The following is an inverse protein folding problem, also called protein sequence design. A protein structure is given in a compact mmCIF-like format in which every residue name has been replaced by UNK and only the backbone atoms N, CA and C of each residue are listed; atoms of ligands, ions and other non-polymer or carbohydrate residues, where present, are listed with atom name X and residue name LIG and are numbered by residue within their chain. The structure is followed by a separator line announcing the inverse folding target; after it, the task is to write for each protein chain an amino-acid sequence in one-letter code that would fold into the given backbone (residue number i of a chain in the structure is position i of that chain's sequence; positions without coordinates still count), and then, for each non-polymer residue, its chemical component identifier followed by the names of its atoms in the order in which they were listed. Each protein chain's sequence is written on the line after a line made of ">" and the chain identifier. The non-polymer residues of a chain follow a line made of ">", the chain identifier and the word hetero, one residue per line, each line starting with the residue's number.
data_IF_144435373292
#
_entry.id   IF_144435373292
#
_cell.length_a   1.000
_cell.length_b   1.000
_cell.length_c   1.000
_cell.angle_alpha   90.00
_cell.angle_beta   90.00
_cell.angle_gamma   90.00
#
_symmetry.space_group_name_H-M   'P 1'
#
loop_
_entity.id
_entity.type
_entity.pdbx_description
1 polymer ?
#
# COMPACT_ATOMS: atom_id res chain seq x y z
N UNK A 1 5.28 18.18 -9.76
CA UNK A 1 5.36 17.73 -8.61
C UNK A 1 4.72 16.68 -8.07
N UNK A 2 4.88 15.06 -7.62
CA UNK A 2 3.97 14.66 -6.81
C UNK A 2 2.67 15.14 -6.25
N UNK A 3 1.35 15.24 -6.40
CA UNK A 3 0.44 15.56 -6.11
C UNK A 3 -0.83 14.18 -5.43
N UNK A 4 -1.16 14.71 -4.05
CA UNK A 4 -1.92 13.40 -4.01
C UNK A 4 -3.62 13.42 -4.51
N UNK A 5 -3.41 14.39 -5.23
CA UNK A 5 -5.09 14.24 -6.40
C UNK A 5 -4.45 13.25 -7.77
N UNK A 6 -3.10 13.06 -7.78
CA UNK A 6 -2.71 12.08 -8.58
C UNK A 6 -2.50 10.87 -7.93
N UNK A 7 -2.05 10.84 -6.56
CA UNK A 7 -1.38 9.44 -6.02
C UNK A 7 -2.73 8.45 -5.99
N UNK A 8 -3.81 9.26 -5.43
CA UNK A 8 -5.30 8.61 -5.02
C UNK A 8 -5.86 7.49 -5.54
N UNK A 9 -6.16 7.91 -7.35
CA UNK A 9 -6.77 7.18 -7.70
C UNK A 9 -5.87 6.05 -7.79
N UNK A 10 -4.62 5.89 -7.62
CA UNK A 10 -3.68 4.21 -7.79
C UNK A 10 -4.01 4.17 -6.69
N UNK A 11 -3.78 4.68 -5.50
CA UNK A 11 -4.45 4.09 -4.30
C UNK A 11 -5.41 3.25 -4.01
N UNK A 12 -7.00 3.64 -4.59
CA UNK A 12 -8.18 3.72 -4.67
C UNK A 12 -8.49 2.50 -5.86
N UNK A 13 -7.49 2.22 -6.52
CA UNK A 13 -7.66 1.22 -7.38
C UNK A 13 -7.02 -0.18 -6.87
N UNK A 14 -6.03 0.02 -6.39
CA UNK A 14 -4.64 -0.79 -5.95
C UNK A 14 -5.75 -1.09 -4.33
N UNK A 15 -5.81 -0.62 -3.43
CA UNK A 15 -6.02 -0.54 -2.48
C UNK A 15 -8.24 -1.79 -2.74
N UNK A 16 -8.90 -1.54 -3.81
CA UNK A 16 -10.09 -2.24 -4.35
C UNK A 16 -9.58 -3.31 -4.51
N UNK A 17 -8.37 -3.90 -5.47
CA UNK A 17 -7.93 -4.85 -6.00
C UNK A 17 -7.46 -5.48 -4.85
N UNK A 18 -6.86 -5.37 -3.91
CA UNK A 18 -5.84 -6.20 -2.63
C UNK A 18 -7.43 -6.45 -1.95
N UNK A 19 -8.33 -6.02 -1.29
CA UNK A 19 -9.98 -6.34 -0.85
C UNK A 19 -10.35 -7.09 -1.43
N UNK A 20 -10.56 -7.02 -2.56
CA UNK A 20 -11.40 -7.91 -3.64
C UNK A 20 -10.49 -9.24 -3.60
N UNK A 21 -9.57 -9.07 -3.98
CA UNK A 21 -8.25 -10.60 -3.43
C UNK A 21 -8.57 -11.64 -2.53
N UNK A 22 -8.76 -10.52 -1.45
CA UNK A 22 -8.81 -10.61 -0.13
C UNK A 22 -9.78 -11.81 0.36
N UNK A 23 -11.11 -10.76 -0.33
CA UNK A 23 -12.46 -11.52 0.07
C UNK A 23 -12.47 -12.59 -0.70
N UNK A 24 -12.43 -13.06 -1.59
CA UNK A 24 -12.17 -14.21 -2.94
C UNK A 24 -11.00 -15.21 -1.92
N UNK A 25 -10.33 -15.23 -1.44
CA UNK A 25 -9.50 -15.71 -0.28
C UNK A 25 -10.37 -16.11 0.27
N UNK A 26 -11.00 -15.71 1.09
CA UNK A 26 -11.73 -15.83 2.32
C UNK A 26 -13.11 -16.79 2.14
N UNK A 27 -13.22 -16.53 0.50
CA UNK A 27 -14.98 -17.27 0.10
C UNK A 27 -14.27 -18.35 -0.02
N UNK A 28 -12.87 -18.68 -0.63
CA UNK A 28 -11.84 -19.72 -1.44
C UNK A 28 -12.20 -20.68 -0.23
N UNK A 29 -11.30 -20.44 0.95
CA UNK A 29 -11.05 -21.08 2.18
C UNK A 29 -12.32 -21.38 3.18
N UNK A 30 -13.15 -20.75 3.01
CA UNK A 30 -14.31 -20.94 3.50
C UNK A 30 -15.16 -22.01 2.79
N UNK A 31 -15.06 -22.17 1.76
CA UNK A 31 -15.89 -23.38 0.81
C UNK A 31 -14.76 -24.98 0.69
N UNK A 32 -13.81 -24.68 0.72
CA UNK A 32 -12.75 -25.52 0.36
C UNK A 32 -11.86 -26.39 2.02
N UNK A 33 -11.78 -25.20 3.39
CA UNK A 33 -10.96 -25.52 4.53
C UNK A 33 -9.23 -25.90 3.78
N UNK A 34 -8.86 -25.00 2.79
CA UNK A 34 -7.49 -24.81 2.10
C UNK A 34 -6.75 -23.88 3.67
N UNK A 35 -5.49 -24.39 3.91
CA UNK A 35 -4.95 -23.90 4.42
C UNK A 35 -3.98 -22.91 3.76
N UNK A 36 -3.79 -21.64 4.38
CA UNK A 36 -3.01 -19.69 3.73
C UNK A 36 -1.99 -20.18 2.94
N UNK A 37 -0.81 -21.67 3.10
CA UNK A 37 0.05 -21.86 3.04
C UNK A 37 -0.13 -22.52 1.74
N UNK A 38 -1.27 -23.09 1.45
CA UNK A 38 -1.32 -24.20 0.40
C UNK A 38 -1.15 -23.23 -1.10
N UNK A 39 -0.50 -24.17 -2.24
CA UNK A 39 0.08 -23.17 -3.69
C UNK A 39 -0.87 -22.43 -4.07
N UNK A 40 -2.26 -22.35 -3.28
CA UNK A 40 -3.19 -21.89 -4.50
C UNK A 40 -3.56 -20.15 -4.14
N UNK A 41 -3.68 -19.91 -2.48
CA UNK A 41 -3.21 -19.02 -1.29
C UNK A 41 -2.05 -18.19 -1.84
N UNK A 42 -1.23 -18.98 -1.52
CA UNK A 42 0.54 -18.71 -1.47
C UNK A 42 0.45 -17.65 -3.16
N UNK A 43 -0.12 -18.23 -3.93
CA UNK A 43 0.18 -17.63 -5.82
C UNK A 43 -0.76 -16.14 -5.53
N UNK A 44 -1.57 -16.28 -4.86
CA UNK A 44 -2.59 -15.25 -4.82
C UNK A 44 -1.92 -13.96 -3.96
N UNK A 45 -1.14 -14.32 -3.26
CA UNK A 45 -0.19 -13.42 -2.02
C UNK A 45 0.85 -12.80 -2.54
N UNK A 46 1.68 -13.57 -3.64
CA UNK A 46 2.40 -13.40 -4.58
C UNK A 46 1.88 -12.40 -5.65
N UNK A 47 0.86 -12.32 -6.13
CA UNK A 47 0.43 -11.30 -7.13
C UNK A 47 -0.18 -10.22 -6.47
N UNK A 48 -0.52 -10.18 -5.16
CA UNK A 48 -0.87 -8.49 -4.41
C UNK A 48 0.23 -8.15 -3.96
N UNK A 49 1.57 -8.62 -4.00
CA UNK A 49 2.95 -8.36 -3.36
C UNK A 49 3.59 -7.60 -4.92
N UNK A 50 3.06 -8.48 -6.08
CA UNK A 50 3.35 -7.86 -7.49
C UNK A 50 2.58 -6.46 -7.46
N UNK A 51 1.41 -6.36 -6.97
CA UNK A 51 0.40 -5.24 -6.99
C UNK A 51 0.59 -3.96 -6.39
N UNK A 52 1.64 -4.80 -5.03
CA UNK A 52 1.76 -3.23 -4.18
C UNK A 52 3.52 -2.81 -4.82
N UNK A 53 4.13 -3.42 -5.76
CA UNK A 53 5.24 -3.45 -6.50
C UNK A 53 4.67 -2.45 -7.85
N UNK A 54 3.76 -2.49 -7.87
CA UNK A 54 3.13 -1.71 -9.08
C UNK A 54 2.90 -0.25 -9.10
N UNK A 55 2.02 -0.65 -7.93
CA UNK A 55 1.30 0.90 -7.30
C UNK A 55 2.42 1.68 -7.41
N UNK A 56 3.29 0.82 -5.95
CA UNK A 56 4.62 2.18 -5.59
C UNK A 56 5.02 2.58 -7.11
N UNK A 57 5.85 1.97 -7.90
CA UNK A 57 6.21 2.93 -9.23
C UNK A 57 5.57 3.32 -9.76
N UNK A 58 4.21 3.14 -9.66
CA UNK A 58 3.34 4.07 -10.37
C UNK A 58 3.07 5.62 -10.14
N UNK A 59 3.56 6.02 -8.60
CA UNK A 59 3.55 6.98 -7.55
C UNK A 59 4.72 7.54 -7.50
N UNK A 60 6.19 6.65 -8.06
CA UNK A 60 7.20 6.84 -7.58
C UNK A 60 7.69 6.59 -6.41
N UNK A 61 6.99 6.32 -5.44
CA UNK A 61 7.32 6.11 -3.69
C UNK A 61 8.14 4.75 -3.61
N UNK A 62 8.56 4.28 -2.33
CA UNK A 62 8.96 2.89 -1.72
C UNK A 62 8.14 2.15 -1.55
N UNK A 63 8.87 0.93 -2.22
CA UNK A 63 7.55 -0.14 -2.64
C UNK A 63 7.56 -1.09 -0.78
N UNK A 64 7.87 -0.32 -0.02
CA UNK A 64 7.70 -1.18 1.27
C UNK A 64 6.81 -0.22 1.93
N UNK A 65 6.33 1.40 1.53
CA UNK A 65 5.31 1.53 2.54
C UNK A 65 3.64 0.62 1.90
N UNK A 66 3.74 0.22 0.85
CA UNK A 66 2.98 -0.44 0.35
C UNK A 66 2.46 -1.56 1.11
N UNK A 67 3.22 -2.56 1.39
CA UNK A 67 2.89 -3.75 2.34
C UNK A 67 3.30 -3.49 3.64
N UNK A 68 3.54 -2.33 4.05
CA UNK A 68 3.68 -1.74 5.67
C UNK A 68 2.14 -1.22 5.52
N UNK A 69 1.64 -0.68 4.75
CA UNK A 69 0.24 0.21 4.93
C UNK A 69 -0.75 -1.38 5.13
N UNK A 70 -0.55 -2.15 3.96
CA UNK A 70 -1.42 -3.30 3.78
C UNK A 70 -0.85 -4.07 5.21
N UNK A 71 -0.38 -4.72 5.29
CA UNK A 71 0.19 -5.80 6.10
C UNK A 71 0.67 -5.47 7.55
N UNK A 72 0.93 -4.08 7.85
CA UNK A 72 1.35 -4.10 9.31
C UNK A 72 0.02 -2.74 9.82
N UNK A 73 0.35 -1.71 8.75
CA UNK A 73 -1.20 -0.50 9.60
C UNK A 73 -2.88 -1.14 9.19
N UNK A 74 -3.18 -2.92 8.42
CA UNK A 74 -3.99 -3.19 8.09
C UNK A 74 -4.94 -2.40 7.53
N UNK A 75 -4.39 -1.73 6.38
CA UNK A 75 -5.37 -0.75 5.25
C UNK A 75 -5.96 0.77 5.90
N UNK A 76 -4.80 1.14 7.53
CA UNK A 76 -5.64 1.91 8.32
C UNK A 76 -6.15 1.82 9.22
N UNK A 77 -6.67 1.00 9.72
CA UNK A 77 -7.71 0.11 10.84
C UNK A 77 -6.59 0.47 12.31
N UNK A 78 -5.16 0.12 12.42
CA UNK A 78 -4.68 -0.09 12.98
C UNK A 78 -4.32 1.69 13.39
N UNK A 79 -4.45 2.69 12.64
CA UNK A 79 -3.94 4.00 12.27
C UNK A 79 -2.49 4.42 13.17
N UNK A 80 -0.83 3.48 12.39
CA UNK A 80 0.27 3.41 12.94
C UNK A 80 0.70 4.99 12.24
N UNK A 81 1.97 5.30 13.09
CA UNK A 81 2.18 6.47 13.13
C UNK A 81 3.20 6.03 11.98
N UNK A 82 3.38 7.35 10.40
CA UNK A 82 4.36 7.45 9.71
C UNK A 82 4.40 8.72 9.97
N UNK A 83 5.65 9.37 9.02
CA UNK A 83 5.88 10.50 8.51
C UNK A 83 7.75 11.12 8.23
N UNK A 84 7.75 11.73 7.34
CA UNK A 84 9.02 12.29 6.55
C UNK A 84 9.66 13.16 7.75
N UNK A 85 10.90 12.73 8.13
CA UNK A 85 11.96 13.30 8.71
C UNK A 85 11.32 13.13 10.31
N UNK A 86 10.90 14.56 10.89
CA UNK A 86 10.22 14.67 12.67
C UNK A 86 8.77 14.78 12.80
N UNK A 87 8.20 14.78 11.42
CA UNK A 87 6.82 14.80 11.44
C UNK A 87 6.06 14.31 11.09
N UNK A 88 5.48 12.95 12.55
CA UNK A 88 4.89 11.61 12.28
C UNK A 88 3.72 12.03 12.44
N UNK A 89 2.29 11.32 12.18
CA UNK A 89 1.17 11.31 12.49
C UNK A 89 0.31 10.20 11.82
N UNK A 90 -0.80 9.63 12.57
CA UNK A 90 -1.50 8.41 12.42
C UNK A 90 -1.79 8.53 10.93
N UNK A 91 -1.75 7.19 10.09
CA UNK A 91 -2.30 7.50 8.88
C UNK A 91 -3.07 6.15 9.21
N UNK A 92 -5.17 6.56 8.88
CA UNK A 92 -5.98 6.35 9.19
C UNK A 92 -6.78 5.75 7.53
N UNK A 93 -6.22 6.31 6.68
CA UNK A 93 -7.22 6.12 5.84
C UNK A 93 -5.91 6.52 4.02
N UNK A 94 -6.64 6.14 2.59
CA UNK A 94 -5.84 6.22 1.83
C UNK A 94 -5.43 7.52 1.62
N UNK A 95 -6.74 8.79 2.13
CA UNK A 95 -6.28 10.14 1.97
C UNK A 95 -4.79 10.27 2.95
N UNK A 96 -5.11 9.86 3.79
CA UNK A 96 -3.61 10.09 4.94
C UNK A 96 -2.58 9.79 4.23
N UNK A 97 -2.52 8.24 3.77
CA UNK A 97 -1.37 7.62 3.10
C UNK A 97 -0.99 8.28 1.92
N UNK A 98 -2.06 8.99 0.81
CA UNK A 98 -1.92 9.13 -0.39
C UNK A 98 -0.77 10.42 -0.07
N UNK A 99 -1.50 11.49 1.22
CA UNK A 99 -0.62 12.76 1.38
C UNK A 99 1.23 12.29 2.24
N UNK A 100 1.11 10.85 2.86
CA UNK A 100 2.39 10.68 3.66
C UNK A 100 3.69 10.55 2.39
N UNK A 101 3.08 9.83 1.26
CA UNK A 101 3.65 9.39 -0.08
C UNK A 101 4.37 10.43 -0.81
N UNK A 102 3.00 11.74 -0.85
CA UNK A 102 3.31 12.57 -2.10
C UNK A 102 4.63 13.42 -1.12
N UNK A 103 4.87 13.56 0.56
CA UNK A 103 5.61 13.87 1.27
C UNK A 103 7.14 13.60 0.85
N UNK A 104 7.09 12.04 1.04
CA UNK A 104 8.49 11.57 0.46
C UNK A 104 8.99 11.40 -0.88
N UNK A 105 8.38 11.89 -1.43
CA UNK A 105 8.39 12.47 -3.24
C UNK A 105 8.72 13.56 -2.99
N UNK A 106 8.47 14.33 -2.33
CA UNK A 106 9.02 15.84 -2.44
C UNK A 106 9.92 16.08 -1.67
N UNK A 107 10.65 14.89 -0.64
CA UNK A 107 12.04 15.11 0.02
C UNK A 107 12.38 14.72 -1.24
N UNK A 108 12.39 13.20 -1.11
CA UNK A 108 13.65 12.93 -2.49
C UNK A 108 13.93 14.02 -3.66
N UNK A 109 12.77 14.86 -4.02
CA UNK A 109 12.84 15.68 -5.26
C UNK A 109 13.67 17.06 -5.09
N UNK A 110 13.76 16.74 -3.58
CA UNK A 110 14.28 18.38 -2.56
C UNK A 110 16.22 17.84 -2.99
N UNK A 111 16.40 16.11 -2.39
CA UNK A 111 17.92 16.26 -1.90
C UNK A 111 18.25 16.00 -3.01
N UNK A 112 17.27 15.51 -4.01
CA UNK A 112 17.97 15.44 -5.43
C UNK A 112 18.42 16.52 -6.42
N UNK A 113 17.53 17.58 -6.03
CA UNK A 113 18.19 19.34 -6.84
C UNK A 113 19.32 19.66 -5.98
N UNK A 114 19.77 19.47 -4.83
CA UNK A 114 20.54 19.90 -3.79
C UNK A 114 22.12 19.26 -4.08
N UNK A 115 21.77 18.12 -4.97
CA UNK A 115 22.88 16.82 -5.14
C UNK A 115 23.54 17.34 -6.25
#
# INVERSE_FOLDING_TARGET
>A
MADVSTILPVLDRWAGAITASDHALDLIQAATGLEPEAPLPQAVYDLQGLADLWAASAVRAGESWFEWYRLENQMGERALRAGVGFEFRPIRTLQDFAELLAAEIRQADAEAADA
#
